data_IF_735699058455
#
_entry.id   IF_735699058455
#
_cell.length_a   1.000
_cell.length_b   1.000
_cell.length_c   1.000
_cell.angle_alpha   90.00
_cell.angle_beta   90.00
_cell.angle_gamma   90.00
#
_symmetry.space_group_name_H-M   'P 1'
#
loop_
_entity.id
_entity.type
_entity.pdbx_description
1 polymer ?
#
# COMPACT_ATOMS: atom_id res chain seq x y z
N UNK A 1 -59.74 29.04 17.25
CA UNK A 1 -58.30 28.43 17.74
C UNK A 1 -58.58 27.36 17.86
N UNK A 2 -57.66 26.90 16.84
CA UNK A 2 -57.27 25.62 16.04
C UNK A 2 -56.01 25.92 15.39
N UNK A 3 -55.04 24.48 16.23
CA UNK A 3 -53.62 24.46 15.46
C UNK A 3 -53.68 23.65 14.88
N UNK A 4 -53.54 23.47 13.65
CA UNK A 4 -52.66 22.82 12.58
C UNK A 4 -50.79 22.52 12.57
N UNK A 5 -50.90 20.89 13.00
CA UNK A 5 -49.73 20.79 12.84
C UNK A 5 -49.63 20.08 12.28
N UNK A 6 -48.51 20.49 10.95
CA UNK A 6 -48.28 19.76 9.78
C UNK A 6 -46.93 18.89 10.62
N UNK A 7 -47.16 17.41 9.77
CA UNK A 7 -45.98 16.14 9.96
C UNK A 7 -45.31 16.53 8.88
N UNK A 8 -43.91 16.90 9.23
CA UNK A 8 -43.02 16.79 8.56
C UNK A 8 -42.47 15.49 7.79
N UNK A 9 -42.74 14.75 6.87
CA UNK A 9 -42.10 13.58 5.99
C UNK A 9 -40.93 13.85 5.86
N UNK A 10 -39.87 13.30 6.95
CA UNK A 10 -38.47 13.17 6.48
C UNK A 10 -37.92 11.92 5.41
N UNK A 11 -38.25 11.85 4.06
CA UNK A 11 -37.62 10.75 3.47
C UNK A 11 -36.71 11.25 2.59
N UNK A 12 -35.92 10.91 3.72
CA UNK A 12 -34.03 11.26 3.05
C UNK A 12 -33.75 10.06 2.32
N UNK A 13 -33.80 10.51 0.52
CA UNK A 13 -33.28 9.66 -0.37
C UNK A 13 -31.85 9.91 -0.24
N UNK A 14 -31.20 9.12 0.70
CA UNK A 14 -29.38 9.08 0.28
C UNK A 14 -29.46 8.67 -1.10
N UNK A 15 -28.75 9.91 -1.81
CA UNK A 15 -27.94 10.12 -3.19
C UNK A 15 -26.50 9.68 -2.70
N UNK A 16 -26.04 8.51 -2.63
CA UNK A 16 -24.50 8.02 -2.97
C UNK A 16 -23.69 8.55 -3.84
N UNK A 17 -23.23 9.60 -3.71
CA UNK A 17 -22.59 9.55 -5.06
C UNK A 17 -21.44 9.12 -5.00
N UNK A 18 -20.55 8.50 -5.72
CA UNK A 18 -19.50 6.77 -6.00
C UNK A 18 -18.33 8.34 -6.80
N UNK A 19 -17.55 8.99 -5.59
CA UNK A 19 -16.48 9.27 -6.09
C UNK A 19 -15.47 8.71 -6.90
N UNK A 20 -15.34 8.64 -8.08
CA UNK A 20 -14.14 8.06 -8.68
C UNK A 20 -13.24 9.14 -8.88
N UNK A 21 -12.30 8.46 -8.26
CA UNK A 21 -10.65 9.29 -7.97
C UNK A 21 -9.97 9.14 -9.18
N UNK A 22 -10.11 10.32 -10.02
CA UNK A 22 -9.00 10.39 -11.39
C UNK A 22 -10.10 10.74 -12.54
N UNK A 23 -11.25 11.58 -12.87
CA UNK A 23 -11.82 12.80 -14.03
C UNK A 23 -12.83 12.48 -13.80
N UNK A 24 -13.06 14.10 -13.23
CA UNK A 24 -14.64 14.31 -13.55
C UNK A 24 -15.66 14.09 -14.98
N UNK A 25 -16.54 13.12 -14.47
CA UNK A 25 -17.60 13.12 -15.21
C UNK A 25 -18.70 11.95 -13.59
N UNK A 26 -19.24 13.03 -13.80
CA UNK A 26 -20.78 12.63 -12.79
C UNK A 26 -21.59 11.97 -13.84
N UNK A 27 -21.92 10.84 -13.92
CA UNK A 27 -23.11 10.34 -14.60
C UNK A 27 -24.21 10.25 -13.89
N UNK A 28 -25.09 10.22 -14.70
CA UNK A 28 -26.28 10.48 -13.72
C UNK A 28 -27.29 9.47 -14.40
N UNK A 29 -27.30 7.74 -13.70
CA UNK A 29 -27.63 7.10 -14.17
C UNK A 29 -29.61 6.59 -14.02
N UNK A 30 -30.08 6.25 -14.89
CA UNK A 30 -31.48 5.75 -15.01
C UNK A 30 -31.87 5.05 -13.51
N UNK A 31 -32.89 4.75 -13.12
CA UNK A 31 -33.65 4.27 -11.50
C UNK A 31 -33.65 2.72 -11.80
N UNK A 32 -33.50 2.25 -12.92
CA UNK A 32 -34.00 0.63 -13.13
C UNK A 32 -32.51 -0.50 -13.81
N UNK A 33 -31.47 0.11 -13.32
CA UNK A 33 -30.05 -1.08 -13.06
C UNK A 33 -30.10 -2.09 -12.12
N UNK A 34 -29.66 -3.33 -12.59
CA UNK A 34 -29.13 -3.91 -11.94
C UNK A 34 -28.44 -4.16 -11.37
N UNK A 35 -28.13 -4.31 -10.30
CA UNK A 35 -26.85 -4.11 -9.10
C UNK A 35 -25.93 -5.06 -8.86
N UNK A 36 -24.56 -4.93 -8.61
CA UNK A 36 -24.29 -5.87 -8.12
C UNK A 36 -23.65 -5.23 -6.87
N UNK A 37 -23.69 -6.19 -5.73
CA UNK A 37 -23.19 -5.55 -4.61
C UNK A 37 -21.92 -6.25 -4.04
N UNK A 38 -20.93 -5.09 -3.83
CA UNK A 38 -19.59 -5.10 -3.73
C UNK A 38 -19.36 -5.16 -2.42
N UNK A 39 -18.71 -6.33 -1.81
CA UNK A 39 -18.12 -6.10 0.31
C UNK A 39 -16.90 -5.64 -0.13
N UNK A 40 -16.99 -4.56 0.73
CA UNK A 40 -15.41 -4.00 0.98
C UNK A 40 -14.83 -5.14 2.22
N UNK A 41 -13.45 -6.09 1.67
CA UNK A 41 -12.94 -6.87 2.47
C UNK A 41 -12.72 -6.02 4.33
N UNK A 42 -13.25 -7.15 5.01
CA UNK A 42 -12.84 -6.87 6.62
C UNK A 42 -13.38 -5.43 7.26
N UNK A 43 -15.00 -4.86 6.02
CA UNK A 43 -15.55 -4.04 6.95
C UNK A 43 -17.00 -4.83 6.64
N UNK A 44 -18.03 -4.04 7.86
CA UNK A 44 -19.21 -4.15 7.46
C UNK A 44 -20.14 -3.58 6.43
N UNK A 45 -19.16 -3.16 5.45
CA UNK A 45 -19.28 -2.23 4.15
C UNK A 45 -19.83 -2.77 3.35
N UNK A 46 -21.18 -2.66 2.78
CA UNK A 46 -21.42 -3.30 0.84
C UNK A 46 -21.89 -2.07 0.23
N UNK A 47 -21.08 -2.28 -1.41
CA UNK A 47 -21.93 -1.00 -2.09
C UNK A 47 -22.22 -1.76 -3.15
N UNK A 48 -23.74 -1.46 -3.52
CA UNK A 48 -24.51 -1.86 -4.70
C UNK A 48 -23.80 -1.13 -5.88
N UNK A 49 -23.13 -1.36 -6.85
CA UNK A 49 -22.65 -1.23 -8.00
C UNK A 49 -23.79 -1.00 -9.19
N UNK A 50 -24.20 -0.18 -9.79
CA UNK A 50 -24.82 -0.39 -11.15
C UNK A 50 -24.42 -1.05 -11.94
N UNK A 51 -24.61 -2.33 -12.87
CA UNK A 51 -24.28 -3.09 -13.74
C UNK A 51 -23.66 -2.13 -15.22
N UNK A 52 -24.02 -1.61 -15.55
CA UNK A 52 -23.85 -0.32 -16.36
C UNK A 52 -22.06 0.12 -15.80
N UNK A 53 -21.95 0.64 -14.59
CA UNK A 53 -20.95 0.90 -13.76
C UNK A 53 -19.75 -0.03 -14.30
N UNK A 54 -19.73 -0.75 -13.70
CA UNK A 54 -19.10 -2.52 -14.56
C UNK A 54 -18.94 -2.57 -15.36
N UNK A 55 -19.94 -2.63 -16.53
CA UNK A 55 -18.97 -2.57 -17.69
C UNK A 55 -18.23 -1.69 -18.50
N UNK A 56 -18.84 -0.22 -17.95
CA UNK A 56 -17.73 0.70 -18.39
C UNK A 56 -16.35 0.50 -17.61
N UNK A 57 -16.67 -0.47 -16.82
CA UNK A 57 -15.14 -0.31 -16.23
C UNK A 57 -14.05 -1.08 -17.01
N UNK A 58 -14.58 -2.23 -17.67
CA UNK A 58 -14.11 -3.27 -18.26
C UNK A 58 -13.77 -2.91 -19.12
N UNK A 59 -14.32 -1.82 -20.02
CA UNK A 59 -14.16 -1.25 -21.41
C UNK A 59 -12.77 -0.41 -21.85
N UNK A 60 -12.39 0.86 -20.03
CA UNK A 60 -11.50 1.15 -19.54
C UNK A 60 -10.31 1.16 -18.97
N UNK A 61 -10.61 0.05 -18.26
CA UNK A 61 -9.60 -0.55 -16.76
C UNK A 61 -9.66 -2.36 -17.06
N UNK A 62 -8.58 -2.80 -16.61
CA UNK A 62 -8.66 -4.18 -16.68
C UNK A 62 -9.30 -4.34 -15.26
N UNK A 63 -10.05 -4.77 -15.13
CA UNK A 63 -11.25 -4.82 -13.97
C UNK A 63 -10.91 -6.15 -13.14
N UNK A 64 -10.78 -7.51 -14.21
CA UNK A 64 -10.46 -8.78 -13.93
C UNK A 64 -9.87 -9.37 -12.42
N UNK A 65 -8.04 -8.57 -11.78
CA UNK A 65 -8.04 -8.77 -10.88
C UNK A 65 -8.99 -8.46 -9.84
N UNK A 66 -9.38 -7.57 -9.77
CA UNK A 66 -10.59 -6.95 -8.75
C UNK A 66 -11.71 -7.71 -8.20
N UNK A 67 -12.26 -8.41 -9.77
CA UNK A 67 -13.99 -9.26 -9.52
C UNK A 67 -13.25 -10.46 -8.97
N UNK A 68 -12.43 -11.04 -9.44
CA UNK A 68 -11.92 -12.27 -8.95
C UNK A 68 -11.96 -12.34 -7.21
N UNK A 69 -11.43 -10.97 -6.82
CA UNK A 69 -10.67 -11.06 -5.43
C UNK A 69 -12.48 -11.42 -4.49
N UNK A 70 -13.56 -10.45 -5.17
CA UNK A 70 -14.49 -10.24 -4.62
C UNK A 70 -15.64 -11.66 -4.67
N UNK A 71 -15.16 -12.91 -5.44
CA UNK A 71 -15.99 -14.11 -5.96
C UNK A 71 -14.93 -15.48 -5.62
N UNK A 72 -14.57 -15.40 -4.01
CA UNK A 72 -14.49 -17.27 -3.90
C UNK A 72 -15.18 -17.67 -2.76
N UNK A 73 -16.23 -18.11 -4.40
CA UNK A 73 -17.15 -19.64 -3.37
C UNK A 73 -16.28 -20.63 -3.96
N UNK A 74 -15.97 -21.00 -2.39
CA UNK A 74 -15.72 -22.41 -2.32
C UNK A 74 -15.35 -23.52 -3.49
N UNK A 75 -14.48 -24.18 -4.37
CA UNK A 75 -13.96 -25.47 -4.96
C UNK A 75 -12.40 -26.21 -4.33
N UNK A 76 -12.53 -26.97 -4.22
CA UNK A 76 -11.02 -27.88 -3.71
C UNK A 76 -10.35 -27.96 -4.67
N UNK A 77 -9.18 -27.40 -4.80
CA UNK A 77 -8.00 -27.29 -5.07
C UNK A 77 -7.08 -28.12 -4.85
N UNK A 78 -7.05 -28.91 -5.64
CA UNK A 78 -5.76 -30.12 -5.40
C UNK A 78 -4.21 -29.67 -6.44
N UNK A 79 -3.23 -29.40 -5.54
CA UNK A 79 -1.68 -29.13 -6.28
C UNK A 79 -1.41 -28.15 -6.96
N UNK A 80 -0.44 -27.32 -6.71
CA UNK A 80 0.56 -26.41 -7.29
C UNK A 80 1.19 -25.19 -6.39
N UNK A 81 1.81 -25.39 -5.88
CA UNK A 81 2.23 -24.39 -5.00
C UNK A 81 3.31 -23.60 -5.83
N UNK A 82 2.37 -22.38 -6.27
CA UNK A 82 3.26 -21.10 -6.41
C UNK A 82 2.66 -19.61 -6.05
N UNK A 83 2.61 -19.76 -4.25
CA UNK A 83 2.31 -18.70 -4.27
C UNK A 83 2.36 -17.70 -4.33
N UNK A 84 2.53 -16.56 -5.49
CA UNK A 84 2.98 -15.25 -5.67
C UNK A 84 1.97 -14.56 -4.19
N UNK A 85 2.79 -14.64 -2.98
CA UNK A 85 1.84 -13.61 -2.06
C UNK A 85 2.19 -12.39 -2.56
N UNK A 86 0.90 -11.43 -2.01
CA UNK A 86 0.32 -10.82 -2.54
C UNK A 86 0.93 -9.65 -1.68
N UNK A 87 1.63 -8.70 -2.03
CA UNK A 87 2.25 -7.72 -0.93
C UNK A 87 1.96 -7.56 0.21
N UNK A 88 2.03 -7.33 1.26
CA UNK A 88 1.11 -7.44 2.61
C UNK A 88 0.79 -6.01 2.76
N UNK A 89 -0.57 -5.29 2.64
CA UNK A 89 -0.82 -3.92 2.61
C UNK A 89 -0.03 -2.99 3.32
N UNK A 90 0.81 -3.41 4.46
CA UNK A 90 1.71 -3.18 5.81
C UNK A 90 2.55 -2.47 5.10
N UNK A 91 3.31 -3.41 4.44
CA UNK A 91 4.57 -3.44 3.77
C UNK A 91 4.57 -2.45 2.70
N UNK A 92 3.52 -2.53 1.54
CA UNK A 92 3.10 -1.54 0.74
C UNK A 92 3.32 -0.09 1.23
N UNK A 93 2.78 0.06 2.66
CA UNK A 93 2.65 1.34 3.09
C UNK A 93 3.85 1.94 4.24
N UNK A 94 4.92 0.78 4.31
CA UNK A 94 6.06 1.67 3.98
C UNK A 94 7.04 1.72 3.06
N UNK A 95 6.99 1.27 2.46
CA UNK A 95 7.51 1.71 0.74
C UNK A 95 7.21 2.83 0.36
N UNK A 96 5.67 3.04 0.26
CA UNK A 96 5.19 4.46 -0.24
C UNK A 96 6.11 5.39 0.67
N UNK A 97 5.61 4.86 1.97
CA UNK A 97 5.81 6.09 2.63
C UNK A 97 7.52 6.24 2.71
N UNK A 98 8.42 5.96 2.74
CA UNK A 98 10.36 6.10 2.37
C UNK A 98 9.77 6.98 0.59
N UNK A 99 9.36 6.10 0.15
CA UNK A 99 9.40 6.51 -1.22
C UNK A 99 8.70 8.22 -1.24
N UNK A 100 7.68 8.33 -0.37
CA UNK A 100 7.07 9.83 -0.45
C UNK A 100 8.31 11.01 0.52
N UNK A 101 9.19 10.18 0.78
CA UNK A 101 10.66 11.24 0.61
C UNK A 101 11.76 11.22 -0.03
N UNK A 102 11.29 10.97 -1.08
CA UNK A 102 12.39 10.81 -2.23
C UNK A 102 12.98 12.64 -2.61
N UNK A 103 14.34 12.84 -2.79
CA UNK A 103 14.27 14.05 -3.30
C UNK A 103 14.92 14.88 -1.54
N UNK A 104 14.81 14.11 -0.48
CA UNK A 104 15.17 14.90 0.69
C UNK A 104 16.58 14.47 1.24
N UNK A 105 17.32 15.99 1.73
CA UNK A 105 18.62 15.66 2.00
C UNK A 105 19.37 14.39 3.03
N UNK A 106 20.06 13.75 2.61
CA UNK A 106 21.12 12.91 3.51
C UNK A 106 21.46 13.69 4.91
N UNK A 107 21.69 13.33 5.90
CA UNK A 107 22.07 13.62 7.12
C UNK A 107 22.41 12.87 7.89
N UNK A 108 24.00 12.60 8.64
CA UNK A 108 23.87 12.08 9.53
C UNK A 108 23.73 11.37 10.85
N UNK A 109 22.94 10.70 11.32
CA UNK A 109 22.19 10.43 12.38
C UNK A 109 20.69 11.19 12.49
N UNK A 110 20.35 11.65 11.06
CA UNK A 110 18.99 12.53 11.07
C UNK A 110 17.78 11.13 10.79
N UNK A 111 16.58 11.10 11.59
CA UNK A 111 15.62 9.77 11.37
C UNK A 111 14.25 10.91 10.68
N UNK A 112 13.87 11.77 10.01
CA UNK A 112 12.97 12.91 9.61
C UNK A 112 12.73 13.84 10.41
N UNK A 113 11.53 14.70 10.13
CA UNK A 113 10.73 14.50 8.53
C UNK A 113 11.50 14.73 7.79
N UNK A 114 12.54 16.12 8.13
CA UNK A 114 13.24 16.51 6.15
C UNK A 114 14.41 16.71 6.07
N UNK A 115 15.06 15.31 6.49
CA UNK A 115 16.82 15.01 6.36
C UNK A 115 16.52 13.34 6.95
N UNK A 116 17.49 12.58 6.59
CA UNK A 116 17.97 11.10 6.84
C UNK A 116 18.57 10.85 6.76
N UNK A 117 19.26 10.14 7.43
CA UNK A 117 20.28 8.59 6.77
C UNK A 117 19.64 6.81 6.83
N UNK A 118 20.94 6.23 5.91
CA UNK A 118 19.91 5.26 5.72
C UNK A 118 19.04 4.25 6.87
N UNK A 119 19.25 4.10 7.86
CA UNK A 119 18.51 3.08 9.01
C UNK A 119 17.34 4.70 9.69
N UNK A 120 17.71 5.94 9.66
CA UNK A 120 16.56 6.71 9.84
C UNK A 120 15.32 6.89 8.73
N UNK A 121 15.72 6.45 7.60
CA UNK A 121 14.72 6.50 6.41
C UNK A 121 13.57 4.89 6.91
N UNK A 122 14.32 4.22 6.99
CA UNK A 122 13.96 2.82 7.08
C UNK A 122 12.86 2.79 8.51
N UNK A 123 13.45 3.74 9.74
CA UNK A 123 13.10 3.64 11.41
C UNK A 123 11.61 4.79 11.04
N UNK A 124 11.89 5.75 9.88
CA UNK A 124 10.95 6.72 10.08
C UNK A 124 9.47 6.21 8.77
N UNK A 125 9.85 5.16 7.99
CA UNK A 125 9.01 4.38 7.07
C UNK A 125 8.44 3.84 8.32
N UNK A 126 8.64 2.89 8.93
CA UNK A 126 8.07 2.09 9.89
C UNK A 126 7.00 2.33 10.59
N UNK A 127 7.41 3.96 11.36
CA UNK A 127 6.43 4.72 12.25
C UNK A 127 5.49 5.05 11.47
N UNK A 128 5.25 5.13 10.18
CA UNK A 128 4.07 5.47 9.44
C UNK A 128 2.83 4.60 9.96
N UNK A 129 3.33 2.94 10.07
CA UNK A 129 2.41 2.40 9.91
C UNK A 129 2.33 1.74 11.92
N UNK A 130 2.82 2.64 12.42
CA UNK A 130 3.01 2.34 14.21
C UNK A 130 4.17 1.08 14.42
N UNK A 131 4.84 0.87 13.44
CA UNK A 131 6.01 -0.21 13.84
C UNK A 131 7.31 0.73 13.96
N UNK A 132 7.90 0.33 15.91
CA UNK A 132 8.81 0.38 15.89
C UNK A 132 9.85 -0.29 15.44
N UNK A 133 11.34 0.25 14.61
CA UNK A 133 12.42 -0.69 14.53
C UNK A 133 13.42 -0.69 15.27
N UNK A 134 14.47 -1.24 14.95
CA UNK A 134 16.01 -0.38 15.58
C UNK A 134 16.38 0.94 14.79
N UNK A 135 17.19 1.53 16.04
CA UNK A 135 17.71 2.76 15.50
C UNK A 135 18.88 2.56 14.38
N UNK A 136 19.86 1.43 14.18
CA UNK A 136 20.85 1.25 13.76
C UNK A 136 20.98 0.20 12.46
N UNK A 137 21.60 0.82 11.62
CA UNK A 137 21.47 -0.58 10.33
C UNK A 137 21.86 -1.94 10.83
N UNK A 138 23.05 -2.14 11.81
CA UNK A 138 23.48 -3.51 12.20
C UNK A 138 22.25 -4.03 12.95
N UNK A 139 21.89 -3.34 14.00
CA UNK A 139 20.66 -3.91 14.62
C UNK A 139 19.41 -4.12 13.92
N UNK A 140 19.45 -3.19 12.73
CA UNK A 140 17.99 -3.48 11.79
C UNK A 140 17.96 -5.20 10.74
N UNK A 141 19.32 -5.08 10.51
CA UNK A 141 19.41 -6.29 10.01
C UNK A 141 19.35 -7.45 10.75
N UNK A 142 19.76 -7.36 11.91
CA UNK A 142 19.83 -8.94 12.63
C UNK A 142 18.64 -8.58 13.32
N UNK A 143 17.41 -7.44 13.67
CA UNK A 143 16.48 -8.15 14.77
C UNK A 143 15.39 -8.54 13.96
N UNK A 144 14.95 -8.59 12.69
CA UNK A 144 13.93 -8.48 11.68
C UNK A 144 13.81 -10.08 11.54
N UNK A 145 12.46 -10.54 11.12
CA UNK A 145 12.93 -12.06 10.51
C UNK A 145 13.08 -12.18 9.31
N UNK A 146 14.22 -13.30 9.26
CA UNK A 146 15.13 -13.06 7.97
C UNK A 146 14.23 -13.37 6.60
N UNK A 147 14.38 -12.80 5.65
CA UNK A 147 13.69 -13.09 4.02
C UNK A 147 14.99 -13.14 3.19
N UNK A 148 14.48 -14.15 2.32
CA UNK A 148 15.55 -14.69 1.20
C UNK A 148 15.25 -13.78 -0.05
N UNK A 149 16.79 -13.33 -0.76
CA UNK A 149 16.33 -12.28 -1.71
C UNK A 149 15.08 -12.38 -2.64
N UNK A 150 14.73 -13.96 -3.43
CA UNK A 150 13.63 -14.92 -3.82
C UNK A 150 12.89 -14.10 -3.67
N UNK A 151 12.14 -13.89 -1.98
CA UNK A 151 11.00 -13.94 -1.48
C UNK A 151 11.03 -12.38 -1.24
N UNK A 152 11.39 -11.47 -1.54
CA UNK A 152 11.28 -9.86 -0.86
C UNK A 152 9.70 -9.38 -1.70
N UNK A 153 9.59 -8.64 -0.77
CA UNK A 153 8.12 -7.85 -0.83
C UNK A 153 8.38 -6.22 -0.15
N UNK A 154 7.89 -5.83 -0.88
CA UNK A 154 7.55 -4.27 -0.31
C UNK A 154 7.28 -3.90 0.86
N UNK A 155 8.53 -3.19 1.50
CA UNK A 155 8.86 -2.66 2.63
C UNK A 155 10.21 -3.44 3.75
N UNK A 156 10.57 -4.69 2.81
CA UNK A 156 11.59 -5.08 3.61
C UNK A 156 12.60 -4.61 3.59
N UNK A 157 13.35 -4.04 5.04
CA UNK A 157 14.83 -3.71 5.28
C UNK A 157 15.71 -4.88 4.43
N UNK A 158 16.71 -4.39 3.11
CA UNK A 158 17.72 -4.26 2.54
C UNK A 158 18.78 -4.68 3.72
N UNK A 159 20.21 -4.81 3.43
CA UNK A 159 21.43 -4.37 4.12
C UNK A 159 22.69 -4.94 2.86
N UNK A 160 23.37 -3.67 3.23
CA UNK A 160 24.38 -4.02 2.68
C UNK A 160 25.82 -3.87 2.86
N UNK A 161 26.72 -4.50 2.50
CA UNK A 161 28.27 -5.04 2.90
C UNK A 161 28.35 -6.01 4.36
N UNK A 162 28.74 -6.59 4.13
CA UNK A 162 29.55 -7.14 5.56
C UNK A 162 29.27 -6.17 6.80
N UNK A 163 28.79 -6.55 7.99
CA UNK A 163 28.67 -6.55 9.55
C UNK A 163 27.61 -4.92 8.82
N UNK A 164 26.61 -5.20 7.81
CA UNK A 164 25.41 -4.36 7.52
C UNK A 164 25.61 -3.02 7.80
N UNK A 165 26.49 -2.12 7.10
CA UNK A 165 26.83 -0.78 7.59
C UNK A 165 25.99 0.33 7.03
N UNK A 166 25.64 -0.41 5.79
CA UNK A 166 24.09 0.33 5.16
C UNK A 166 22.57 -0.53 4.96
N UNK A 167 21.66 -0.04 5.11
CA UNK A 167 20.22 -0.07 4.61
C UNK A 167 19.20 0.35 3.65
N UNK A 168 18.30 -0.66 3.13
CA UNK A 168 17.56 0.61 2.55
C UNK A 168 16.55 -0.12 1.98
N UNK A 169 14.53 0.44 1.91
CA UNK A 169 13.85 -0.44 1.80
C UNK A 169 13.99 -1.07 0.26
N UNK A 170 13.52 -2.08 0.23
CA UNK A 170 12.81 -3.13 -0.78
C UNK A 170 11.68 -2.56 -1.20
N UNK A 171 11.24 -1.99 -2.86
CA UNK A 171 9.74 -1.17 -3.04
C UNK A 171 9.36 -2.47 -3.92
N UNK A 172 9.74 -3.37 -4.49
CA UNK A 172 9.56 -3.92 -5.52
C UNK A 172 10.36 -3.69 -6.70
N UNK A 173 10.36 -4.60 -7.53
CA UNK A 173 10.54 -4.66 -8.92
C UNK A 173 12.01 -4.50 -9.28
N UNK A 174 13.05 -5.46 -8.05
CA UNK A 174 13.97 -5.26 -8.13
C UNK A 174 14.79 -4.20 -7.50
N UNK A 175 14.00 -2.97 -6.87
CA UNK A 175 14.17 -1.44 -6.53
C UNK A 175 14.40 -1.43 -4.87
N UNK A 176 14.98 -0.63 -4.71
CA UNK A 176 14.96 0.13 -3.02
C UNK A 176 15.06 1.38 -3.08
N UNK A 177 14.35 1.85 -2.02
CA UNK A 177 14.69 3.73 -1.61
C UNK A 177 15.30 3.56 -0.82
N UNK A 178 16.97 4.63 -0.80
CA UNK A 178 17.61 4.94 0.06
C UNK A 178 18.27 6.17 0.34
N UNK A 179 18.37 6.44 1.80
CA UNK A 179 19.46 7.76 1.70
C UNK A 179 20.52 6.84 1.86
N UNK A 180 21.37 7.17 0.62
CA UNK A 180 23.20 6.81 0.66
C UNK A 180 24.03 7.53 1.27
N UNK A 181 24.33 8.55 1.13
CA UNK A 181 25.23 9.70 1.76
C UNK A 181 24.95 10.68 1.72
N UNK A 182 26.11 11.39 2.75
CA UNK A 182 26.14 13.31 2.24
C UNK A 182 26.11 13.49 1.11
N UNK A 183 25.34 14.52 0.26
CA UNK A 183 25.79 15.22 -1.03
C UNK A 183 24.83 14.41 -2.15
N UNK A 184 23.89 13.63 -1.79
CA UNK A 184 23.01 12.16 -2.33
C UNK A 184 21.87 12.50 -1.64
N UNK A 185 20.61 13.15 -2.23
CA UNK A 185 19.54 13.08 -1.63
C UNK A 185 18.61 11.78 -1.69
N UNK A 186 17.64 11.35 -0.43
CA UNK A 186 17.20 10.07 -0.83
C UNK A 186 16.45 9.89 -2.35
N UNK A 187 17.01 8.61 -3.03
CA UNK A 187 16.92 8.11 -4.10
C UNK A 187 16.96 6.73 -4.02
N UNK A 188 15.64 5.94 -5.43
CA UNK A 188 16.02 5.20 -5.98
C UNK A 188 16.63 4.58 -6.64
N UNK A 189 17.39 2.88 -6.45
CA UNK A 189 18.66 2.44 -6.70
C UNK A 189 18.08 1.27 -7.26
N UNK A 190 18.64 0.87 -7.61
CA UNK A 190 18.49 -1.05 -8.00
C UNK A 190 19.07 -1.83 -6.96
N UNK A 191 18.46 -2.82 -6.38
CA UNK A 191 18.71 -3.91 -5.23
C UNK A 191 20.44 -4.41 -5.55
N UNK A 192 20.68 -4.60 -6.59
CA UNK A 192 21.84 -4.85 -6.47
C UNK A 192 23.17 -3.75 -6.77
N UNK A 193 22.52 -2.74 -6.54
CA UNK A 193 23.95 -1.31 -6.47
C UNK A 193 24.98 -1.50 -5.71
N UNK A 194 24.94 -2.30 -4.60
CA UNK A 194 25.84 -2.29 -3.99
C UNK A 194 25.85 -3.87 -3.42
N UNK A 195 26.85 -4.28 -3.05
CA UNK A 195 27.12 -5.84 -2.68
C UNK A 195 25.64 -6.06 -0.93
N UNK A 196 24.73 -6.67 -1.57
CA UNK A 196 23.81 -7.32 -0.39
C UNK A 196 24.20 -8.10 0.30
N UNK A 197 23.94 -7.90 1.59
CA UNK A 197 24.40 -8.80 2.76
C UNK A 197 23.09 -9.34 3.43
N UNK A 198 22.37 -9.19 3.39
CA UNK A 198 20.70 -9.81 4.27
C UNK A 198 19.54 -8.74 3.96
N UNK A 199 18.57 -9.73 4.21
CA UNK A 199 17.37 -8.93 4.41
C UNK A 199 16.53 -9.53 5.20
N UNK A 200 15.36 -8.38 6.22
CA UNK A 200 14.60 -8.81 7.27
C UNK A 200 13.47 -8.49 6.96
N UNK A 201 12.24 -8.41 7.64
CA UNK A 201 10.96 -8.29 7.84
C UNK A 201 10.64 -7.93 9.07
N UNK A 202 9.97 -6.86 9.55
CA UNK A 202 9.51 -6.36 10.96
C UNK A 202 7.65 -6.33 10.65
#
# INVERSE_FOLDING_TARGET
MGKHRMKKDHSRRNAVAVAAVGMGAVIALPATAQAVTVEVPNTDISVDVPNEAVDFAKQHVDVEPFLAAAGQVSAPISGGSDAVSAPSSVGQKIADAALSKQGAPYSWGAAGPNAFDCSGLTSWAHQQVGKSIPRTSGEQAASGTPVSLDALQPGDVVSYYSGASHVAIYIGDGKVVQALNEGSPVQVNDLNYMPVNNAVRF
#
